data_IF_162007451120
#
_entry.id   IF_162007451120
#
_cell.length_a   1.000
_cell.length_b   1.000
_cell.length_c   1.000
_cell.angle_alpha   90.00
_cell.angle_beta   90.00
_cell.angle_gamma   90.00
#
_symmetry.space_group_name_H-M   'P 1'
#
loop_
_entity.id
_entity.type
_entity.pdbx_description
1 polymer ?
#
# COMPACT_ATOMS: atom_id res chain seq x y z
N UNK A 1 19.62 -8.92 -23.64
CA UNK A 1 18.55 -8.99 -22.23
C UNK A 1 18.44 -7.60 -21.98
N UNK A 2 17.43 -6.72 -21.77
CA UNK A 2 17.25 -5.55 -21.25
C UNK A 2 17.68 -5.41 -19.72
N UNK A 3 18.15 -4.22 -19.19
CA UNK A 3 18.33 -4.37 -17.62
C UNK A 3 17.31 -4.47 -17.32
N UNK A 4 16.11 -4.70 -16.58
CA UNK A 4 15.46 -4.11 -15.63
C UNK A 4 15.80 -3.28 -14.27
N UNK A 5 16.71 -3.46 -14.24
CA UNK A 5 17.46 -2.62 -12.44
C UNK A 5 17.12 -1.65 -12.57
N UNK A 6 17.14 -0.63 -13.42
CA UNK A 6 16.67 0.80 -14.07
C UNK A 6 15.40 1.35 -13.62
N UNK A 7 14.74 0.76 -14.21
CA UNK A 7 13.21 0.54 -14.41
C UNK A 7 12.41 -0.15 -12.87
N UNK A 8 13.09 -0.73 -12.35
CA UNK A 8 12.85 -1.06 -11.02
C UNK A 8 13.03 0.19 -9.86
N UNK A 9 14.08 0.68 -10.13
CA UNK A 9 14.26 1.90 -9.42
C UNK A 9 13.20 2.88 -9.32
N UNK A 10 12.85 3.46 -10.63
CA UNK A 10 10.88 4.40 -10.24
C UNK A 10 10.25 3.62 -9.60
N UNK A 11 9.69 2.79 -9.50
CA UNK A 11 8.88 2.23 -8.58
C UNK A 11 9.28 2.28 -7.26
N UNK A 12 10.84 1.89 -6.73
CA UNK A 12 11.33 2.11 -5.37
C UNK A 12 11.13 3.55 -5.03
N UNK A 13 11.53 4.46 -6.26
CA UNK A 13 11.80 5.95 -5.79
C UNK A 13 10.30 6.68 -5.04
N UNK A 14 8.76 6.02 -6.21
CA UNK A 14 7.94 6.25 -5.80
C UNK A 14 7.23 6.28 -4.36
N UNK A 15 7.86 4.75 -3.73
CA UNK A 15 7.33 4.01 -2.37
C UNK A 15 7.65 4.97 -1.59
N UNK A 16 9.31 4.99 -1.92
CA UNK A 16 10.01 6.18 -0.65
C UNK A 16 9.24 7.43 0.00
N UNK A 17 8.73 7.75 -1.21
CA UNK A 17 7.89 8.53 -0.38
C UNK A 17 7.00 8.08 0.96
N UNK A 18 6.54 7.87 0.80
CA UNK A 18 5.44 6.70 1.29
C UNK A 18 5.89 6.03 2.57
N UNK A 19 7.26 5.61 2.92
CA UNK A 19 8.25 4.99 3.63
C UNK A 19 9.01 5.46 4.07
N UNK A 20 8.53 7.04 4.60
CA UNK A 20 9.71 7.79 4.85
C UNK A 20 10.01 7.21 6.28
N UNK A 21 9.19 7.06 7.04
CA UNK A 21 8.88 6.73 8.35
C UNK A 21 9.22 4.87 8.17
N UNK A 22 9.58 4.00 7.44
CA UNK A 22 9.85 2.62 7.74
C UNK A 22 11.49 2.87 7.57
N UNK A 23 12.22 1.96 8.22
CA UNK A 23 13.57 1.15 7.80
C UNK A 23 13.37 0.52 6.71
N UNK A 24 14.00 1.50 5.31
CA UNK A 24 13.64 1.08 4.00
C UNK A 24 14.62 0.36 3.45
N UNK A 25 15.25 -0.56 4.21
CA UNK A 25 16.65 -1.16 3.48
C UNK A 25 16.71 -2.41 2.98
N UNK A 26 15.82 -2.71 2.78
CA UNK A 26 15.89 -4.11 1.47
C UNK A 26 14.27 -3.90 0.96
N UNK A 27 13.48 -2.59 0.84
CA UNK A 27 12.21 -2.83 0.65
C UNK A 27 12.91 -2.48 -1.28
N UNK A 28 13.12 -2.31 -1.76
CA UNK A 28 14.25 -2.64 -3.39
C UNK A 28 13.99 -4.19 -3.60
N UNK A 29 15.15 -4.76 -3.06
CA UNK A 29 15.00 -6.09 -3.20
C UNK A 29 14.21 -6.83 -2.71
N UNK A 30 13.03 -6.56 -2.04
CA UNK A 30 11.60 -7.23 -2.23
C UNK A 30 11.04 -7.03 -2.90
N UNK A 31 10.59 -6.02 -3.70
CA UNK A 31 9.79 -6.00 -4.69
C UNK A 31 10.35 -6.06 -6.05
N UNK A 32 11.89 -6.23 -5.92
CA UNK A 32 12.50 -6.16 -7.07
C UNK A 32 12.89 -7.54 -8.37
N UNK A 33 12.90 -8.33 -6.89
CA UNK A 33 13.21 -10.10 -6.90
C UNK A 33 12.09 -10.64 -7.40
N UNK A 34 10.82 -10.53 -6.81
CA UNK A 34 9.48 -10.87 -7.59
C UNK A 34 8.97 -10.63 -9.38
N UNK A 35 9.67 -9.07 -9.10
CA UNK A 35 9.50 -8.15 -11.00
C UNK A 35 10.74 -8.62 -11.57
N UNK A 36 11.53 -8.93 -11.21
CA UNK A 36 12.93 -9.09 -11.89
C UNK A 36 12.83 -10.73 -12.86
N UNK A 37 12.37 -11.64 -11.77
CA UNK A 37 12.26 -12.97 -11.93
C UNK A 37 10.63 -13.21 -13.19
N UNK A 38 9.67 -12.15 -12.66
CA UNK A 38 8.75 -12.58 -13.66
C UNK A 38 8.97 -12.52 -15.07
N UNK A 39 9.88 -10.87 -15.07
CA UNK A 39 10.37 -10.29 -16.29
C UNK A 39 10.88 -11.20 -16.84
N UNK A 40 12.21 -12.09 -16.67
CA UNK A 40 13.01 -12.97 -16.61
C UNK A 40 12.02 -14.16 -17.80
N UNK A 41 11.09 -14.45 -17.12
CA UNK A 41 10.37 -15.62 -17.65
C UNK A 41 9.59 -15.28 -18.77
N UNK A 42 8.41 -13.99 -18.29
CA UNK A 42 7.24 -13.80 -19.35
C UNK A 42 7.57 -12.76 -20.25
N UNK A 43 8.57 -11.95 -20.06
CA UNK A 43 8.79 -10.52 -21.14
C UNK A 43 8.18 -9.79 -20.80
N UNK A 44 7.29 -9.63 -19.89
CA UNK A 44 6.20 -8.31 -19.56
C UNK A 44 6.24 -7.99 -18.05
N UNK A 45 5.67 -7.14 -17.62
CA UNK A 45 5.36 -6.77 -16.01
C UNK A 45 4.27 -6.85 -15.93
N UNK A 46 4.25 -7.97 -14.54
CA UNK A 46 2.68 -7.97 -13.51
C UNK A 46 2.92 -8.22 -12.75
N UNK A 47 2.24 -7.02 -11.54
CA UNK A 47 2.05 -7.03 -10.24
C UNK A 47 1.25 -8.02 -9.28
N UNK A 48 0.89 -9.16 -9.98
CA UNK A 48 -0.35 -9.67 -9.47
C UNK A 48 0.56 -10.75 -8.10
N UNK A 49 1.60 -11.18 -8.22
CA UNK A 49 2.85 -12.10 -7.36
C UNK A 49 3.07 -11.20 -6.10
N UNK A 50 2.59 -9.60 -6.19
CA UNK A 50 3.27 -8.50 -5.40
C UNK A 50 1.77 -9.08 -4.13
N UNK A 51 0.46 -8.89 -4.54
CA UNK A 51 -0.76 -9.02 -3.34
C UNK A 51 -0.66 -10.00 -2.13
N UNK A 52 -0.93 -9.12 -1.35
CA UNK A 52 -0.37 -9.28 0.07
C UNK A 52 0.82 -9.43 0.68
N UNK A 53 1.45 -8.80 -0.48
CA UNK A 53 3.15 -8.63 0.28
C UNK A 53 2.96 -7.10 1.25
N UNK A 54 3.43 -8.04 2.02
CA UNK A 54 3.93 -6.40 3.37
C UNK A 54 5.12 -5.65 2.76
N UNK A 55 4.90 -4.00 2.83
CA UNK A 55 6.32 -3.29 2.44
C UNK A 55 7.30 -3.45 3.21
N UNK A 56 6.77 -3.55 4.89
CA UNK A 56 7.79 -3.15 5.71
C UNK A 56 7.97 -4.93 5.97
N UNK A 57 9.26 -5.35 5.82
CA UNK A 57 10.09 -6.92 6.34
C UNK A 57 9.93 -7.03 7.78
N UNK A 58 9.61 -6.36 8.84
CA UNK A 58 9.95 -6.15 10.13
C UNK A 58 8.36 -6.11 10.69
N UNK A 59 7.28 -5.44 10.32
CA UNK A 59 6.24 -5.36 10.69
C UNK A 59 5.12 -5.86 10.04
N UNK A 60 4.73 -7.03 10.05
CA UNK A 60 3.38 -6.92 9.02
C UNK A 60 2.28 -5.95 9.57
N UNK A 61 1.28 -5.67 8.18
CA UNK A 61 0.12 -4.81 8.03
C UNK A 61 -1.05 -5.54 9.63
N UNK A 62 -0.93 -7.03 9.35
CA UNK A 62 -1.69 -7.53 10.28
C UNK A 62 -1.19 -7.51 11.95
N UNK A 63 0.35 -6.99 12.32
CA UNK A 63 0.25 -6.58 13.89
C UNK A 63 -0.28 -5.40 14.06
N UNK A 64 -0.73 -4.47 13.12
CA UNK A 64 -0.90 -3.20 13.51
C UNK A 64 -3.12 -2.62 13.49
N UNK A 65 -3.09 -3.86 12.36
CA UNK A 65 -4.53 -3.71 11.71
C UNK A 65 -4.88 -5.12 11.41
N UNK A 66 -5.73 -5.49 11.95
CA UNK A 66 -6.54 -7.22 12.28
C UNK A 66 -7.77 -7.24 11.18
N UNK A 67 -8.18 -5.94 11.22
CA UNK A 67 -9.66 -6.45 9.93
C UNK A 67 -9.51 -6.48 9.15
N UNK A 68 -10.60 -7.10 8.18
CA UNK A 68 -10.41 -7.22 6.99
C UNK A 68 -10.54 -6.29 5.92
N UNK A 69 -9.84 -6.39 4.90
CA UNK A 69 -9.56 -5.61 3.84
C UNK A 69 -10.29 -6.15 2.66
N UNK A 70 -11.17 -5.72 2.28
CA UNK A 70 -12.41 -5.80 1.23
C UNK A 70 -12.32 -4.71 -0.41
N UNK A 71 -11.82 -5.80 -1.20
CA UNK A 71 -11.39 -4.66 -2.71
C UNK A 71 -12.62 -5.00 -3.16
N UNK A 72 -13.27 -4.34 -4.25
CA UNK A 72 -14.39 -4.67 -5.62
C UNK A 72 -13.90 -3.71 -6.32
N UNK A 73 -14.16 -4.29 -7.43
CA UNK A 73 -14.06 -3.75 -8.75
C UNK A 73 -14.89 -3.32 -8.89
N UNK A 74 -15.63 -1.89 -10.14
CA UNK A 74 -16.42 -1.73 -11.10
C UNK A 74 -16.51 -0.88 -11.52
N UNK A 75 -16.85 -0.39 -13.09
CA UNK A 75 -16.81 0.79 -13.91
C UNK A 75 -15.79 1.07 -13.91
N UNK A 76 -14.53 0.30 -13.97
CA UNK A 76 -12.97 1.38 -14.17
C UNK A 76 -12.75 1.79 -12.91
N UNK A 77 -13.15 1.37 -11.65
CA UNK A 77 -12.41 2.05 -10.51
C UNK A 77 -12.33 0.52 -9.48
N UNK A 78 -11.61 1.22 -8.49
CA UNK A 78 -11.60 -0.11 -7.35
C UNK A 78 -11.96 0.60 -5.91
N UNK A 79 -12.73 -0.10 -5.18
CA UNK A 79 -13.25 0.18 -4.46
C UNK A 79 -12.41 -0.30 -2.90
N UNK A 80 -11.97 0.14 -1.76
CA UNK A 80 -11.30 -0.84 -0.55
C UNK A 80 -12.08 -0.15 0.02
N UNK A 81 -12.79 -0.89 0.97
CA UNK A 81 -13.71 -1.17 2.38
C UNK A 81 -13.07 -2.13 3.38
N UNK A 82 -13.11 -1.66 4.70
CA UNK A 82 -12.62 -1.97 5.82
C UNK A 82 -13.61 -1.55 7.26
N UNK A 83 -13.45 -2.39 7.64
CA UNK A 83 -14.17 -1.82 9.33
C UNK A 83 -12.88 -1.51 10.10
N UNK A 84 -13.34 -0.11 10.91
CA UNK A 84 -11.93 0.09 12.01
C UNK A 84 -13.01 0.18 13.32
N UNK A 85 -12.08 -0.29 14.05
CA UNK A 85 -12.71 -0.50 15.92
C UNK A 85 -11.24 -0.66 16.52
N UNK A 86 -11.58 -0.25 17.71
CA UNK A 86 -10.55 -0.24 18.76
C UNK A 86 -10.17 -1.96 19.15
N UNK A 87 -10.67 -2.62 18.56
CA UNK A 87 -10.68 -3.96 18.61
C UNK A 87 -9.96 -4.86 17.02
N UNK A 88 -9.91 -3.99 15.78
CA UNK A 88 -9.04 -4.32 15.17
C UNK A 88 -7.57 -3.68 14.59
N UNK A 89 -8.28 -2.54 15.62
CA UNK A 89 -6.36 -1.88 15.66
C UNK A 89 -5.53 -2.06 16.81
N UNK A 90 -4.68 -2.17 16.54
CA UNK A 90 -3.78 -2.94 17.97
C UNK A 90 -2.59 -1.97 18.48
N UNK A 91 -3.32 -0.75 19.13
CA UNK A 91 -2.42 0.23 20.16
C UNK A 91 -0.69 -0.24 20.27
N UNK A 92 0.19 0.28 19.94
CA UNK A 92 1.46 0.18 20.39
C UNK A 92 2.17 0.33 21.58
N UNK A 93 1.50 1.48 21.91
CA UNK A 93 2.23 1.29 23.05
C UNK A 93 0.89 2.74 23.57
N UNK A 94 0.59 3.67 25.16
CA UNK A 94 0.20 4.20 25.48
C UNK A 94 0.00 5.85 25.37
N UNK A 95 1.07 6.49 24.20
CA UNK A 95 1.38 7.54 23.62
C UNK A 95 0.85 7.72 22.42
N UNK A 96 0.14 6.76 21.72
CA UNK A 96 -0.80 6.65 20.67
C UNK A 96 -1.93 6.97 20.91
N UNK A 97 -2.69 8.23 20.18
CA UNK A 97 -3.68 8.45 20.09
C UNK A 97 -4.85 8.38 18.91
N UNK A 98 -4.08 8.55 18.29
CA UNK A 98 -4.70 8.60 16.92
C UNK A 98 -4.08 7.46 15.87
N UNK A 99 -5.23 7.10 14.44
CA UNK A 99 -4.37 6.70 13.57
C UNK A 99 -5.60 6.73 12.72
N UNK A 100 -4.78 6.87 11.35
CA UNK A 100 -5.33 7.02 9.70
C UNK A 100 -4.93 5.88 9.16
N UNK A 101 -5.40 5.47 7.99
CA UNK A 101 -5.00 5.05 6.67
C UNK A 101 -5.26 5.92 5.47
N UNK A 102 -4.16 5.42 4.71
CA UNK A 102 -3.67 6.30 3.35
C UNK A 102 -3.78 4.91 2.49
N UNK A 103 -4.57 5.17 1.10
CA UNK A 103 -4.76 4.31 0.16
C UNK A 103 -3.59 4.96 -1.24
N UNK A 104 -2.86 4.08 -1.58
CA UNK A 104 -2.16 4.68 -2.45
C UNK A 104 -2.25 3.77 -3.80
N UNK A 105 -2.59 4.38 -5.12
CA UNK A 105 -2.60 3.29 -6.35
C UNK A 105 -1.50 4.16 -6.92
N UNK A 106 -0.83 3.14 -7.79
CA UNK A 106 0.61 3.21 -8.50
C UNK A 106 0.03 2.57 -9.55
N UNK A 107 0.51 3.17 -10.67
CA UNK A 107 -0.10 2.93 -11.93
C UNK A 107 0.69 3.18 -13.10
N UNK A 108 0.68 2.20 -14.39
CA UNK A 108 1.80 2.38 -15.34
C UNK A 108 3.09 1.22 -15.12
N UNK A 109 3.72 1.02 -16.74
CA UNK A 109 4.64 0.20 -16.90
C UNK A 109 6.18 0.85 -16.62
N UNK A 110 6.74 0.14 -15.15
CA UNK A 110 7.76 0.40 -15.07
C UNK A 110 9.10 0.88 -16.56
N UNK A 111 8.44 -0.26 -17.07
CA UNK A 111 9.62 -0.10 -18.32
C UNK A 111 9.15 0.94 -19.48
N UNK A 112 8.21 1.27 -19.77
CA UNK A 112 7.94 2.45 -20.82
C UNK A 112 7.48 3.60 -20.69
N UNK A 113 6.99 3.80 -19.33
CA UNK A 113 6.49 4.94 -18.87
C UNK A 113 6.64 5.78 -17.66
N UNK A 114 5.98 7.01 -17.52
CA UNK A 114 6.28 7.18 -15.83
C UNK A 114 5.05 6.82 -15.19
N UNK A 115 5.44 6.57 -14.07
CA UNK A 115 4.49 5.97 -12.99
C UNK A 115 3.65 6.97 -12.66
N UNK A 116 2.24 6.88 -12.57
CA UNK A 116 0.84 8.07 -11.91
C UNK A 116 0.61 7.07 -10.49
N UNK A 117 0.96 8.38 -9.60
CA UNK A 117 0.20 8.01 -8.46
C UNK A 117 -0.98 8.41 -7.63
N UNK A 118 -2.33 8.10 -7.51
CA UNK A 118 -3.31 8.02 -6.78
C UNK A 118 -2.96 8.02 -5.43
N UNK A 119 -4.01 9.03 -4.21
CA UNK A 119 -3.56 9.02 -3.18
C UNK A 119 -5.13 9.14 -2.43
N UNK A 120 -5.79 8.37 -1.59
CA UNK A 120 -6.88 8.81 -0.67
C UNK A 120 -6.32 8.29 0.67
N UNK A 121 -7.13 9.20 0.97
CA UNK A 121 -7.00 9.49 3.12
C UNK A 121 -8.24 9.11 3.60
N UNK A 122 -8.30 8.48 4.98
CA UNK A 122 -9.27 8.02 5.95
C UNK A 122 -9.11 9.62 6.46
N UNK A 123 -10.48 9.60 7.03
CA UNK A 123 -10.42 10.32 8.32
C UNK A 123 -9.49 9.69 9.78
N UNK A 124 -9.00 10.77 10.47
CA UNK A 124 -8.73 10.08 11.72
C UNK A 124 -9.35 9.46 12.66
N UNK A 125 -8.96 8.32 13.32
CA UNK A 125 -9.63 7.22 14.12
C UNK A 125 -8.75 7.15 15.66
N UNK A 126 -9.35 7.41 16.65
CA UNK A 126 -9.19 7.44 17.90
C UNK A 126 -8.57 5.72 18.38
N UNK A 127 -8.00 5.25 19.28
CA UNK A 127 -7.66 4.01 19.97
C UNK A 127 -8.44 4.28 20.92
N UNK A 128 -9.16 5.40 21.25
CA UNK A 128 -9.96 5.40 22.99
C UNK A 128 -11.75 4.96 21.84
N UNK A 129 -11.88 5.27 20.82
CA UNK A 129 -13.49 5.03 20.42
C UNK A 129 -13.69 3.61 20.28
N UNK A 130 -14.89 3.58 20.93
CA UNK A 130 -15.21 1.84 20.80
C UNK A 130 -16.11 1.59 19.39
N UNK A 131 -16.53 2.54 19.19
CA UNK A 131 -17.56 2.57 17.73
C UNK A 131 -17.14 1.73 16.34
N UNK A 132 -17.46 1.26 15.94
CA UNK A 132 -17.14 0.44 14.75
C UNK A 132 -17.62 1.56 13.46
N UNK A 133 -16.53 2.10 12.61
CA UNK A 133 -16.98 2.88 11.37
C UNK A 133 -16.19 2.12 10.19
N UNK A 134 -17.32 2.14 9.54
CA UNK A 134 -16.82 1.71 8.07
C UNK A 134 -16.02 2.73 7.29
N UNK A 135 -15.04 2.35 6.64
CA UNK A 135 -14.20 3.39 5.97
C UNK A 135 -14.17 2.92 4.25
N UNK A 136 -14.64 3.73 3.22
CA UNK A 136 -14.15 3.06 1.72
C UNK A 136 -13.42 4.17 1.26
N UNK A 137 -12.47 3.44 0.55
CA UNK A 137 -11.47 4.39 -0.41
C UNK A 137 -11.91 4.13 -1.88
N UNK A 138 -12.26 4.74 -3.09
CA UNK A 138 -12.25 4.92 -4.17
C UNK A 138 -11.01 5.03 -5.19
N UNK A 139 -10.43 4.53 -6.03
CA UNK A 139 -9.51 4.56 -6.93
C UNK A 139 -10.03 4.36 -8.45
N UNK A 140 -10.17 5.44 -9.28
CA UNK A 140 -10.09 5.29 -10.81
C UNK A 140 -8.84 4.02 -11.73
N UNK A 141 -8.94 3.18 -11.79
CA UNK A 141 -8.15 2.21 -12.95
C UNK A 141 -7.74 2.73 -14.35
N UNK A 142 -6.55 2.70 -14.57
CA UNK A 142 -6.39 3.06 -15.85
C UNK A 142 -6.89 2.43 -16.77
N UNK A 143 -6.99 2.88 -17.94
CA UNK A 143 -7.28 1.75 -19.02
C UNK A 143 -6.19 1.29 -19.55
N UNK A 144 -5.83 -0.06 -20.09
CA UNK A 144 -5.12 -1.20 -20.70
C UNK A 144 -3.28 -0.67 -19.89
N UNK A 145 -3.13 -0.48 -18.32
CA UNK A 145 -2.04 -0.42 -17.62
C UNK A 145 -2.09 -0.98 -16.68
N UNK A 146 -0.53 -1.68 -15.75
CA UNK A 146 -0.68 -2.16 -14.92
C UNK A 146 -0.44 -1.52 -13.88
N UNK A 147 -1.40 -2.12 -12.95
CA UNK A 147 -1.79 -1.40 -11.57
C UNK A 147 -1.20 -2.00 -10.49
N UNK A 148 -0.87 -1.69 -9.18
CA UNK A 148 -1.00 -1.93 -8.07
C UNK A 148 -1.37 -0.98 -6.69
N UNK A 149 -2.35 -1.47 -5.63
CA UNK A 149 -3.07 -0.82 -5.13
C UNK A 149 -2.29 -1.18 -3.38
N UNK A 150 -1.81 0.17 -3.02
CA UNK A 150 -1.41 -0.57 -1.60
C UNK A 150 -2.38 0.33 -0.28
N UNK A 151 -2.07 -0.08 1.40
CA UNK A 151 -2.89 0.69 2.28
C UNK A 151 -1.81 0.67 3.10
N UNK A 152 -1.79 1.90 3.25
CA UNK A 152 -0.86 1.64 4.79
C UNK A 152 -1.65 2.74 5.93
N UNK A 153 -0.98 2.05 7.09
CA UNK A 153 -1.51 3.30 8.79
C UNK A 153 -0.44 3.44 8.80
N UNK A 154 -0.87 4.18 9.70
CA UNK A 154 0.08 5.87 10.42
C UNK A 154 -0.65 5.93 11.60
N UNK A 155 0.23 6.35 12.76
CA UNK A 155 -0.48 6.96 13.67
C UNK A 155 0.18 8.17 14.58
N UNK A 156 -0.70 8.66 15.59
CA UNK A 156 -0.13 9.83 16.31
C UNK A 156 0.42 9.88 17.45
N UNK A 157 0.72 10.49 18.43
CA UNK A 157 1.25 10.64 19.65
C UNK A 157 0.68 12.28 19.74
N UNK A 158 -0.37 12.00 20.42
CA UNK A 158 -0.74 13.46 20.52
C UNK A 158 -1.33 14.22 18.88
N UNK A 159 -1.07 15.08 19.03
CA UNK A 159 -0.67 15.96 17.60
C UNK A 159 -0.03 15.90 16.74
N UNK A 160 1.25 15.21 16.80
CA UNK A 160 1.81 14.96 15.99
C UNK A 160 2.10 13.31 15.64
N UNK A 161 2.76 12.92 14.19
CA UNK A 161 3.12 11.69 13.74
C UNK A 161 4.03 10.78 14.58
N UNK A 162 3.34 9.41 14.72
CA UNK A 162 4.78 9.15 15.87
C UNK A 162 6.02 9.05 15.05
N UNK A 163 6.91 9.14 16.31
CA UNK A 163 8.26 9.45 15.44
C UNK A 163 8.83 8.02 15.26
N UNK A 164 8.34 5.92 15.92
CA UNK A 164 8.75 5.38 15.85
C UNK A 164 7.95 4.69 14.39
N UNK A 165 9.31 3.89 13.81
CA UNK A 165 8.69 3.50 12.44
C UNK A 165 7.45 2.00 13.04
N UNK A 166 7.91 1.60 14.09
CA UNK A 166 6.89 0.48 14.48
C UNK A 166 5.37 0.36 14.71
N UNK A 167 5.17 1.86 15.20
CA UNK A 167 3.63 2.40 14.58
C UNK A 167 2.98 2.68 13.33
N UNK A 168 4.11 2.00 11.95
CA UNK A 168 3.69 2.16 10.97
C UNK A 168 3.69 0.68 9.88
N UNK A 169 2.29 0.60 8.92
CA UNK A 169 2.20 -0.51 8.63
C UNK A 169 2.00 -0.37 7.32
N UNK A 170 2.41 -1.41 6.15
CA UNK A 170 1.89 -0.63 4.78
C UNK A 170 1.93 -2.19 3.98
N UNK A 171 0.73 -2.85 3.41
CA UNK A 171 0.32 -3.76 2.43
C UNK A 171 0.10 -3.49 1.21
N UNK A 172 0.42 -4.11 0.21
CA UNK A 172 -0.54 -4.54 -0.76
C UNK A 172 -1.65 -5.05 -1.10
N UNK A 173 -2.46 -4.65 -1.45
CA UNK A 173 -4.21 -4.78 -1.11
C UNK A 173 -4.48 -5.46 -2.34
N UNK A 174 -4.38 -4.66 -3.31
CA UNK A 174 -4.70 -5.25 -4.77
C UNK A 174 -3.50 -4.65 -5.75
N UNK A 175 -3.97 -5.97 -7.21
CA UNK A 175 -2.86 -5.38 -8.20
C UNK A 175 -4.31 -6.03 -9.19
N UNK A 176 -3.69 -5.29 -10.38
CA UNK A 176 -4.14 -6.19 -11.94
C UNK A 176 -3.39 -5.04 -12.94
N UNK A 177 -4.72 -5.22 -14.35
CA UNK A 177 -3.92 -5.00 -14.99
C UNK A 177 -5.50 -4.29 -16.05
N UNK A 178 -5.69 -2.88 -16.24
CA UNK A 178 -6.81 -1.83 -16.75
C UNK A 178 -7.03 -2.57 -17.95
N UNK A 179 -8.68 -2.26 -17.47
CA UNK A 179 -9.72 -3.11 -18.46
C UNK A 179 -9.19 -2.83 -19.74
N UNK A 180 -9.83 -3.33 -20.64
CA UNK A 180 -10.32 -3.03 -21.86
C UNK A 180 -12.51 -2.36 -21.66
N UNK A 181 -12.08 -1.07 -22.03
CA UNK A 181 -13.40 -0.87 -22.16
C UNK A 181 -14.35 -1.34 -23.33
#
# INVERSE_FOLDING_TARGET
MRQISPHCKKLTAVLREFTSNFPSGNLHIRLLTPIKKYFKEYGCIRYHYLKKMDINAVRHFQNIFKGAVYTSFSAGTVSVRFCVSNMLTTRQNSLLTDYYFTGILICGDIIAEELMVSIEQSELYSFGDTNQKNCEMVFNLPVLKPWLLLLKIACFEGNQQAVNPKNYAMRIIATGYGYNQ
#
